data_IF_689187007930
#
_entry.id   IF_689187007930
#
_cell.length_a   1.000
_cell.length_b   1.000
_cell.length_c   1.000
_cell.angle_alpha   90.00
_cell.angle_beta   90.00
_cell.angle_gamma   90.00
#
_symmetry.space_group_name_H-M   'P 1'
#
loop_
_entity.id
_entity.type
_entity.pdbx_description
1 polymer ?
2 non-polymer ?
3 non-polymer ?
4 non-polymer ?
5 non-polymer ?
6 water ?
#
# COMPACT_ATOMS: atom_id res chain seq x y z
N UNK A 15 -7.61 -25.18 -17.87
CA UNK A 15 -8.67 -24.76 -16.95
C UNK A 15 -8.86 -25.81 -15.86
N UNK A 16 -9.42 -26.96 -16.25
CA UNK A 16 -9.59 -28.06 -15.31
C UNK A 16 -8.35 -28.94 -15.21
N UNK A 17 -7.26 -28.59 -15.91
CA UNK A 17 -6.01 -29.29 -15.69
C UNK A 17 -5.39 -28.93 -14.35
N UNK A 18 -5.75 -27.79 -13.79
CA UNK A 18 -5.07 -27.25 -12.62
C UNK A 18 -5.94 -27.40 -11.38
N UNK A 19 -5.31 -27.80 -10.27
CA UNK A 19 -5.96 -27.85 -8.95
C UNK A 19 -7.28 -28.63 -9.01
N UNK A 20 -7.32 -29.66 -9.85
CA UNK A 20 -8.46 -30.57 -9.83
C UNK A 20 -8.39 -31.52 -8.63
N UNK A 21 -7.19 -31.81 -8.15
CA UNK A 21 -6.99 -32.64 -6.95
C UNK A 21 -6.35 -31.75 -5.91
N UNK A 22 -7.19 -31.12 -5.08
CA UNK A 22 -6.69 -30.24 -4.04
C UNK A 22 -7.47 -30.47 -2.74
N UNK A 23 -8.09 -31.64 -2.58
CA UNK A 23 -8.74 -32.00 -1.33
C UNK A 23 -7.85 -31.63 -0.14
N UNK A 24 -8.49 -31.19 0.94
CA UNK A 24 -7.82 -30.65 2.12
C UNK A 24 -7.11 -29.34 1.82
N UNK A 25 -6.52 -28.75 2.84
CA UNK A 25 -5.72 -27.57 2.61
C UNK A 25 -6.53 -26.29 2.69
N UNK A 26 -5.79 -25.19 2.73
CA UNK A 26 -6.32 -23.91 3.14
C UNK A 26 -5.63 -22.84 2.30
N UNK A 27 -6.33 -21.74 2.06
CA UNK A 27 -5.88 -20.75 1.08
C UNK A 27 -6.10 -19.37 1.66
N UNK A 28 -5.09 -18.50 1.56
CA UNK A 28 -5.13 -17.19 2.18
C UNK A 28 -4.78 -16.14 1.14
N UNK A 29 -5.36 -14.95 1.30
CA UNK A 29 -4.97 -13.80 0.51
C UNK A 29 -3.74 -13.18 1.15
N UNK A 30 -2.78 -12.75 0.32
CA UNK A 30 -1.64 -11.96 0.77
C UNK A 30 -1.74 -10.60 0.09
N UNK A 31 -1.71 -9.53 0.88
CA UNK A 31 -1.67 -8.18 0.33
C UNK A 31 -0.37 -7.53 0.76
N UNK A 32 0.38 -6.99 -0.19
CA UNK A 32 1.61 -6.26 0.15
C UNK A 32 1.47 -4.81 -0.26
N UNK A 33 2.01 -3.89 0.56
CA UNK A 33 2.14 -2.51 0.12
C UNK A 33 3.49 -2.27 -0.55
N UNK A 34 4.23 -3.32 -0.86
CA UNK A 34 5.53 -3.19 -1.54
C UNK A 34 5.66 -4.25 -2.62
N UNK A 35 5.77 -3.79 -3.88
CA UNK A 35 6.08 -4.73 -4.94
C UNK A 35 7.50 -5.25 -4.82
N UNK A 36 8.43 -4.41 -4.36
CA UNK A 36 9.80 -4.87 -4.13
C UNK A 36 9.85 -6.06 -3.17
N UNK A 37 9.06 -6.02 -2.10
CA UNK A 37 8.98 -7.18 -1.20
C UNK A 37 8.53 -8.44 -1.95
N UNK A 38 7.54 -8.30 -2.84
CA UNK A 38 7.13 -9.47 -3.62
C UNK A 38 8.27 -9.99 -4.48
N UNK A 39 8.98 -9.07 -5.14
CA UNK A 39 10.07 -9.51 -6.01
C UNK A 39 11.12 -10.29 -5.24
N UNK A 40 11.40 -9.84 -4.01
CA UNK A 40 12.34 -10.55 -3.16
C UNK A 40 11.79 -11.90 -2.73
N UNK A 41 10.49 -11.95 -2.44
CA UNK A 41 9.83 -13.23 -2.18
C UNK A 41 10.00 -14.20 -3.35
N UNK A 42 9.80 -13.71 -4.59
CA UNK A 42 9.92 -14.58 -5.74
C UNK A 42 11.35 -15.04 -5.93
N UNK A 43 12.32 -14.15 -5.66
CA UNK A 43 13.74 -14.49 -5.87
C UNK A 43 14.21 -15.55 -4.87
N UNK A 44 13.80 -15.42 -3.61
CA UNK A 44 14.36 -16.23 -2.55
C UNK A 44 13.38 -17.22 -1.93
N UNK A 45 12.13 -17.28 -2.40
CA UNK A 45 11.13 -18.22 -1.89
C UNK A 45 10.96 -18.12 -0.38
N UNK A 46 10.74 -16.88 0.10
CA UNK A 46 10.48 -16.60 1.49
C UNK A 46 9.42 -15.51 1.58
N UNK A 47 8.75 -15.42 2.73
CA UNK A 47 7.75 -14.38 2.94
C UNK A 47 7.63 -14.10 4.42
N UNK A 48 6.98 -12.97 4.74
CA UNK A 48 6.71 -12.55 6.09
C UNK A 48 5.44 -11.72 6.06
N UNK A 49 4.56 -11.89 7.05
CA UNK A 49 3.33 -11.10 7.17
C UNK A 49 3.42 -10.16 8.37
N UNK A 50 2.28 -9.64 8.80
CA UNK A 50 2.22 -8.93 10.07
C UNK A 50 2.33 -9.92 11.22
N UNK A 51 2.43 -9.39 12.43
CA UNK A 51 2.47 -10.27 13.60
C UNK A 51 1.23 -11.15 13.66
N UNK A 52 0.04 -10.53 13.55
CA UNK A 52 -1.17 -11.35 13.59
C UNK A 52 -1.29 -12.21 12.33
N UNK A 53 -0.85 -11.71 11.19
CA UNK A 53 -0.90 -12.51 9.98
C UNK A 53 0.01 -13.72 10.06
N UNK A 54 1.20 -13.54 10.63
CA UNK A 54 2.13 -14.66 10.78
C UNK A 54 1.53 -15.74 11.66
N UNK A 55 0.86 -15.33 12.74
CA UNK A 55 0.27 -16.30 13.65
C UNK A 55 -0.86 -17.07 12.99
N UNK A 56 -1.62 -16.41 12.11
CA UNK A 56 -2.69 -17.09 11.39
C UNK A 56 -2.12 -18.15 10.46
N UNK A 57 -1.14 -17.76 9.63
CA UNK A 57 -0.58 -18.70 8.68
C UNK A 57 0.14 -19.83 9.41
N UNK A 58 0.78 -19.51 10.53
CA UNK A 58 1.53 -20.51 11.30
C UNK A 58 0.59 -21.57 11.84
N UNK A 59 -0.52 -21.14 12.44
CA UNK A 59 -1.51 -22.09 12.95
C UNK A 59 -2.10 -22.94 11.84
N UNK A 60 -2.42 -22.34 10.70
CA UNK A 60 -2.94 -23.12 9.59
C UNK A 60 -1.93 -24.15 9.10
N UNK A 61 -0.68 -23.71 8.90
CA UNK A 61 0.34 -24.63 8.42
C UNK A 61 0.56 -25.77 9.42
N UNK A 62 0.59 -25.44 10.71
CA UNK A 62 0.87 -26.46 11.72
C UNK A 62 -0.30 -27.43 11.88
N UNK A 63 -1.53 -26.92 11.91
CA UNK A 63 -2.69 -27.81 12.04
C UNK A 63 -2.84 -28.68 10.81
N UNK A 64 -2.37 -28.20 9.66
CA UNK A 64 -2.44 -29.01 8.46
C UNK A 64 -1.53 -30.23 8.60
N UNK A 65 -0.46 -30.10 9.38
CA UNK A 65 0.46 -31.19 9.72
C UNK A 65 0.91 -31.97 8.49
N UNK A 66 0.99 -31.27 7.36
CA UNK A 66 1.42 -31.86 6.11
C UNK A 66 0.37 -32.61 5.32
N UNK A 67 -0.87 -32.69 5.79
CA UNK A 67 -1.91 -33.46 5.12
C UNK A 67 -2.49 -32.77 3.89
N UNK A 68 -2.03 -31.56 3.55
CA UNK A 68 -2.52 -30.84 2.41
C UNK A 68 -1.77 -29.53 2.25
N UNK A 69 -1.96 -28.84 1.14
CA UNK A 69 -1.21 -27.60 0.91
C UNK A 69 -1.85 -26.38 1.55
N UNK A 70 -1.01 -25.41 1.90
CA UNK A 70 -1.47 -24.07 2.26
C UNK A 70 -1.07 -23.15 1.11
N UNK A 71 -2.05 -22.56 0.43
CA UNK A 71 -1.77 -21.71 -0.72
C UNK A 71 -1.95 -20.23 -0.38
N UNK A 72 -1.17 -19.39 -1.06
CA UNK A 72 -1.12 -17.94 -0.80
C UNK A 72 -1.41 -17.23 -2.12
N UNK A 73 -2.44 -16.40 -2.13
CA UNK A 73 -2.82 -15.66 -3.33
C UNK A 73 -2.31 -14.22 -3.17
N UNK A 74 -1.28 -13.85 -3.95
CA UNK A 74 -0.57 -12.59 -3.72
C UNK A 74 -1.15 -11.45 -4.54
N UNK A 75 -1.20 -10.26 -3.94
CA UNK A 75 -1.67 -9.09 -4.66
C UNK A 75 -1.04 -7.84 -4.07
N UNK A 76 -0.49 -6.99 -4.93
CA UNK A 76 0.03 -5.69 -4.48
C UNK A 76 -1.14 -4.74 -4.28
N UNK A 77 -1.25 -4.18 -3.08
CA UNK A 77 -2.35 -3.28 -2.77
C UNK A 77 -2.41 -2.10 -3.75
N UNK A 78 -3.61 -1.85 -4.27
CA UNK A 78 -3.82 -0.78 -5.23
C UNK A 78 -3.44 -1.10 -6.65
N UNK A 79 -2.95 -2.31 -6.93
CA UNK A 79 -2.47 -2.59 -8.28
C UNK A 79 -3.59 -2.96 -9.25
N UNK A 80 -4.75 -3.33 -8.75
CA UNK A 80 -5.82 -3.81 -9.60
C UNK A 80 -5.63 -5.22 -10.15
N UNK A 81 -4.65 -5.97 -9.67
CA UNK A 81 -4.44 -7.34 -10.16
C UNK A 81 -3.78 -8.18 -9.10
N UNK A 82 -4.02 -9.49 -9.17
CA UNK A 82 -3.26 -10.45 -8.39
C UNK A 82 -2.00 -10.74 -9.17
N UNK A 83 -0.92 -11.09 -8.48
CA UNK A 83 0.36 -11.24 -9.15
C UNK A 83 0.92 -12.65 -9.08
N UNK A 84 0.28 -13.57 -8.36
CA UNK A 84 0.66 -14.97 -8.46
C UNK A 84 0.19 -15.78 -7.27
N UNK A 85 0.73 -16.99 -7.20
CA UNK A 85 0.34 -18.00 -6.22
C UNK A 85 1.61 -18.68 -5.71
N UNK A 86 1.71 -18.86 -4.41
CA UNK A 86 2.79 -19.63 -3.82
C UNK A 86 2.21 -20.57 -2.77
N UNK A 87 2.93 -21.65 -2.51
CA UNK A 87 2.58 -22.57 -1.45
C UNK A 87 3.46 -22.33 -0.24
N UNK A 88 2.87 -22.34 0.94
CA UNK A 88 3.66 -22.12 2.13
C UNK A 88 4.38 -23.42 2.48
N UNK A 89 5.64 -23.30 2.90
CA UNK A 89 6.51 -24.48 2.87
C UNK A 89 7.25 -24.70 4.18
N UNK A 90 6.97 -23.90 5.20
CA UNK A 90 7.56 -24.11 6.53
C UNK A 90 6.71 -23.36 7.53
N UNK A 91 6.92 -23.68 8.80
CA UNK A 91 6.36 -22.87 9.86
C UNK A 91 7.06 -21.52 9.93
N UNK A 92 6.52 -20.64 10.76
CA UNK A 92 7.06 -19.30 10.91
C UNK A 92 8.21 -19.32 11.91
N UNK A 93 9.37 -18.88 11.46
CA UNK A 93 10.49 -18.58 12.35
C UNK A 93 10.36 -17.13 12.78
N UNK A 94 10.17 -16.90 14.07
CA UNK A 94 9.89 -15.54 14.54
C UNK A 94 11.13 -14.73 14.87
N UNK A 95 12.29 -15.37 14.99
CA UNK A 95 13.51 -14.69 15.43
C UNK A 95 14.53 -14.78 14.30
N UNK A 96 14.55 -13.75 13.44
CA UNK A 96 15.35 -13.77 12.21
C UNK A 96 15.98 -12.40 12.00
N UNK A 97 16.82 -12.33 10.98
CA UNK A 97 17.56 -11.10 10.69
C UNK A 97 16.62 -9.90 10.50
N UNK A 98 16.94 -8.78 11.15
CA UNK A 98 16.09 -7.61 11.02
C UNK A 98 16.37 -6.88 9.71
N UNK A 99 15.37 -6.12 9.27
CA UNK A 99 15.57 -5.19 8.18
C UNK A 99 15.82 -5.79 6.81
N UNK A 100 15.38 -7.02 6.56
CA UNK A 100 15.56 -7.57 5.21
C UNK A 100 14.49 -7.13 4.24
N UNK A 101 13.38 -6.56 4.71
CA UNK A 101 12.28 -6.17 3.83
C UNK A 101 12.28 -4.65 3.62
N UNK A 102 11.26 -4.19 2.88
CA UNK A 102 11.13 -2.77 2.58
C UNK A 102 11.03 -1.93 3.84
N UNK A 103 10.52 -2.51 4.92
CA UNK A 103 10.40 -1.84 6.20
C UNK A 103 10.86 -2.78 7.30
N UNK A 104 11.35 -2.18 8.40
CA UNK A 104 11.78 -2.99 9.54
C UNK A 104 10.62 -3.66 10.26
N UNK A 105 9.39 -3.13 10.16
CA UNK A 105 8.27 -3.74 10.87
C UNK A 105 7.95 -5.16 10.42
N UNK A 106 8.47 -5.64 9.29
CA UNK A 106 8.23 -7.02 8.85
C UNK A 106 9.24 -7.93 9.56
N UNK A 107 8.77 -8.70 10.55
CA UNK A 107 9.63 -9.49 11.44
C UNK A 107 9.35 -10.98 11.28
N UNK A 108 10.39 -11.76 11.09
CA UNK A 108 10.24 -13.20 10.99
C UNK A 108 10.19 -13.65 9.54
N UNK A 109 10.05 -14.96 9.37
CA UNK A 109 10.25 -15.52 8.05
C UNK A 109 9.62 -16.91 7.99
N UNK A 110 9.04 -17.23 6.83
CA UNK A 110 8.69 -18.61 6.51
C UNK A 110 8.97 -18.84 5.04
N UNK A 111 9.29 -20.10 4.69
CA UNK A 111 9.54 -20.45 3.30
C UNK A 111 8.24 -20.58 2.53
N UNK A 112 8.32 -20.27 1.24
CA UNK A 112 7.26 -20.53 0.29
C UNK A 112 7.89 -21.16 -0.95
N UNK A 113 7.03 -21.67 -1.82
CA UNK A 113 7.45 -22.09 -3.16
C UNK A 113 6.49 -21.44 -4.14
N UNK A 114 7.00 -20.53 -4.97
CA UNK A 114 6.14 -19.86 -5.94
C UNK A 114 5.77 -20.80 -7.07
N UNK A 115 4.49 -20.81 -7.42
CA UNK A 115 3.93 -21.71 -8.44
C UNK A 115 3.58 -20.93 -9.70
N UNK A 116 2.85 -19.84 -9.56
CA UNK A 116 2.54 -18.95 -10.67
C UNK A 116 3.06 -17.55 -10.34
N UNK A 117 3.73 -16.93 -11.28
CA UNK A 117 4.02 -15.50 -11.26
C UNK A 117 3.37 -14.93 -12.49
N UNK A 118 2.24 -14.26 -12.32
CA UNK A 118 1.51 -13.71 -13.47
C UNK A 118 0.48 -12.72 -12.95
N UNK A 119 0.29 -11.62 -13.70
CA UNK A 119 -0.70 -10.62 -13.32
C UNK A 119 -2.06 -11.02 -13.89
N UNK A 120 -3.05 -11.10 -13.03
CA UNK A 120 -4.40 -11.44 -13.40
C UNK A 120 -5.29 -10.29 -12.96
N UNK A 121 -5.98 -9.60 -13.89
CA UNK A 121 -6.82 -8.46 -13.52
C UNK A 121 -7.93 -8.84 -12.55
N UNK A 122 -8.22 -7.91 -11.62
CA UNK A 122 -9.31 -8.13 -10.67
C UNK A 122 -10.64 -8.37 -11.37
N UNK A 123 -10.81 -7.82 -12.58
CA UNK A 123 -12.03 -8.04 -13.35
C UNK A 123 -12.30 -9.53 -13.56
N UNK A 124 -11.26 -10.35 -13.57
CA UNK A 124 -11.40 -11.78 -13.75
C UNK A 124 -11.87 -12.48 -12.48
N UNK A 125 -11.75 -11.82 -11.32
CA UNK A 125 -11.97 -12.48 -10.05
C UNK A 125 -13.04 -11.84 -9.18
N UNK A 126 -13.45 -10.61 -9.48
CA UNK A 126 -14.30 -9.87 -8.57
C UNK A 126 -15.69 -10.46 -8.40
N UNK A 127 -16.09 -11.36 -9.28
CA UNK A 127 -17.42 -11.96 -9.12
C UNK A 127 -17.42 -13.13 -8.14
N UNK A 128 -16.27 -13.49 -7.58
CA UNK A 128 -16.17 -14.54 -6.56
C UNK A 128 -16.28 -13.87 -5.20
N UNK A 129 -17.25 -14.29 -4.39
CA UNK A 129 -17.52 -13.67 -3.11
C UNK A 129 -17.23 -14.61 -1.95
N UNK A 130 -16.83 -14.03 -0.81
CA UNK A 130 -16.40 -14.84 0.33
C UNK A 130 -17.55 -14.90 1.34
N UNK A 131 -18.12 -16.09 1.53
CA UNK A 131 -19.21 -16.21 2.49
C UNK A 131 -18.73 -15.98 3.90
N UNK A 132 -17.43 -16.15 4.17
CA UNK A 132 -16.89 -15.86 5.49
C UNK A 132 -16.47 -14.41 5.66
N UNK A 133 -16.62 -13.56 4.65
CA UNK A 133 -16.29 -12.15 4.78
C UNK A 133 -17.45 -11.29 4.28
N UNK A 134 -18.64 -11.53 4.84
CA UNK A 134 -19.84 -10.75 4.51
C UNK A 134 -20.13 -10.75 3.01
N UNK A 135 -19.84 -11.86 2.34
CA UNK A 135 -20.10 -11.98 0.91
C UNK A 135 -19.39 -10.91 0.06
N UNK A 136 -18.29 -10.33 0.58
CA UNK A 136 -17.52 -9.35 -0.20
C UNK A 136 -16.72 -10.04 -1.32
N UNK A 137 -16.54 -9.36 -2.44
CA UNK A 137 -15.67 -9.90 -3.51
C UNK A 137 -14.31 -10.31 -2.95
N UNK A 138 -13.73 -11.35 -3.54
CA UNK A 138 -12.43 -11.83 -3.07
C UNK A 138 -11.36 -10.78 -3.33
N UNK A 139 -11.60 -9.91 -4.30
CA UNK A 139 -10.69 -8.81 -4.66
C UNK A 139 -10.70 -7.65 -3.68
N UNK A 140 -11.61 -7.66 -2.70
CA UNK A 140 -11.67 -6.63 -1.67
C UNK A 140 -11.20 -7.16 -0.32
N UNK A 141 -10.29 -8.13 -0.33
CA UNK A 141 -9.81 -8.75 0.89
C UNK A 141 -8.64 -7.99 1.47
N UNK A 142 -8.43 -8.15 2.77
CA UNK A 142 -7.24 -7.65 3.46
C UNK A 142 -6.21 -8.79 3.58
N UNK A 143 -4.98 -8.42 3.95
CA UNK A 143 -3.91 -9.40 4.14
C UNK A 143 -4.33 -10.54 5.09
N UNK A 144 -3.98 -11.77 4.71
CA UNK A 144 -4.27 -13.06 5.37
C UNK A 144 -5.77 -13.32 5.60
N UNK A 145 -6.65 -12.72 4.80
CA UNK A 145 -8.03 -13.20 4.70
C UNK A 145 -8.04 -14.65 4.22
N UNK A 146 -8.64 -15.55 5.00
CA UNK A 146 -8.76 -16.93 4.55
C UNK A 146 -9.90 -17.06 3.55
N UNK A 147 -9.71 -17.90 2.55
CA UNK A 147 -10.66 -18.09 1.46
C UNK A 147 -11.31 -19.46 1.65
N UNK A 148 -12.64 -19.57 1.64
CA UNK A 148 -13.26 -20.90 1.66
C UNK A 148 -12.79 -21.76 0.50
N UNK A 149 -12.64 -23.07 0.75
CA UNK A 149 -11.92 -23.92 -0.20
C UNK A 149 -12.59 -23.93 -1.56
N UNK A 150 -13.92 -23.94 -1.61
CA UNK A 150 -14.55 -24.02 -2.92
C UNK A 150 -14.34 -22.72 -3.71
N UNK A 151 -14.28 -21.59 -3.02
CA UNK A 151 -14.00 -20.32 -3.70
C UNK A 151 -12.53 -20.23 -4.09
N UNK A 152 -11.66 -20.73 -3.21
CA UNK A 152 -10.24 -20.76 -3.51
C UNK A 152 -9.95 -21.59 -4.75
N UNK A 153 -10.60 -22.75 -4.86
CA UNK A 153 -10.42 -23.58 -6.03
C UNK A 153 -10.75 -22.81 -7.31
N UNK A 154 -11.82 -21.98 -7.26
CA UNK A 154 -12.20 -21.18 -8.43
C UNK A 154 -11.14 -20.12 -8.74
N UNK A 155 -10.59 -19.48 -7.70
CA UNK A 155 -9.61 -18.43 -7.93
C UNK A 155 -8.35 -19.02 -8.52
N UNK A 156 -7.87 -20.10 -7.90
CA UNK A 156 -6.64 -20.77 -8.34
C UNK A 156 -6.75 -21.21 -9.78
N UNK A 157 -7.92 -21.74 -10.18
CA UNK A 157 -8.06 -22.19 -11.55
C UNK A 157 -8.04 -21.03 -12.53
N UNK A 158 -8.70 -19.92 -12.19
CA UNK A 158 -8.70 -18.75 -13.05
C UNK A 158 -7.28 -18.23 -13.23
N UNK A 159 -6.56 -18.08 -12.11
CA UNK A 159 -5.19 -17.57 -12.19
C UNK A 159 -4.33 -18.51 -13.04
N UNK A 160 -4.43 -19.81 -12.77
CA UNK A 160 -3.65 -20.82 -13.51
C UNK A 160 -3.88 -20.72 -15.02
N UNK A 161 -5.14 -20.56 -15.44
CA UNK A 161 -5.45 -20.60 -16.86
C UNK A 161 -5.46 -19.23 -17.54
N UNK A 162 -5.41 -18.12 -16.79
CA UNK A 162 -5.52 -16.82 -17.43
C UNK A 162 -4.42 -16.64 -18.47
N UNK A 163 -4.78 -16.05 -19.61
CA UNK A 163 -3.85 -15.86 -20.70
C UNK A 163 -4.04 -14.48 -21.32
N UNK B 15 4.53 30.07 23.17
CA UNK B 15 5.58 29.06 23.21
C UNK B 15 6.11 28.79 21.79
N UNK B 16 5.29 28.20 20.93
CA UNK B 16 5.67 27.97 19.54
C UNK B 16 4.61 28.60 18.64
N UNK B 17 4.90 29.80 18.13
CA UNK B 17 3.97 30.52 17.27
C UNK B 17 4.46 30.58 15.83
N UNK B 18 5.39 29.69 15.44
CA UNK B 18 5.94 29.75 14.10
C UNK B 18 4.86 29.59 13.04
N UNK B 19 4.13 28.48 13.08
CA UNK B 19 3.18 28.18 12.00
C UNK B 19 1.98 29.11 12.01
N UNK B 20 1.74 29.83 13.10
CA UNK B 20 0.59 30.71 13.19
C UNK B 20 0.72 31.97 12.34
N UNK B 21 1.94 32.37 11.99
CA UNK B 21 2.14 33.60 11.22
C UNK B 21 2.63 33.25 9.82
N UNK B 22 1.67 32.93 8.94
CA UNK B 22 1.91 32.74 7.51
C UNK B 22 0.57 32.66 6.79
N UNK B 23 0.23 33.71 6.04
CA UNK B 23 -1.03 33.76 5.31
C UNK B 23 -0.85 33.38 3.84
N UNK B 24 0.13 32.53 3.54
CA UNK B 24 0.44 32.15 2.17
C UNK B 24 0.84 30.68 2.14
N UNK B 25 0.44 29.99 1.08
CA UNK B 25 0.77 28.58 0.95
C UNK B 25 -0.46 27.72 0.76
N UNK B 26 -0.26 26.53 0.18
CA UNK B 26 -1.32 25.55 -0.02
C UNK B 26 -0.78 24.19 0.37
N UNK B 27 -1.67 23.31 0.81
CA UNK B 27 -1.28 22.06 1.45
C UNK B 27 -2.23 20.96 0.99
N UNK B 28 -1.67 19.81 0.62
CA UNK B 28 -2.43 18.72 0.03
C UNK B 28 -2.08 17.42 0.73
N UNK B 29 -3.07 16.54 0.89
CA UNK B 29 -2.80 15.20 1.36
C UNK B 29 -2.33 14.36 0.18
N UNK B 30 -1.29 13.55 0.42
CA UNK B 30 -0.86 12.54 -0.55
C UNK B 30 -1.17 11.20 0.04
N UNK B 31 -1.99 10.41 -0.65
CA UNK B 31 -2.29 9.03 -0.25
C UNK B 31 -1.69 8.10 -1.29
N UNK B 32 -0.70 7.31 -0.87
CA UNK B 32 -0.02 6.38 -1.76
C UNK B 32 -0.34 4.94 -1.35
N UNK B 33 -0.56 4.07 -2.34
CA UNK B 33 -0.66 2.65 -2.04
C UNK B 33 0.69 1.98 -1.78
N UNK B 34 1.83 2.62 -2.10
CA UNK B 34 3.10 1.90 -2.27
C UNK B 34 4.21 2.43 -1.36
N UNK B 35 4.75 1.54 -0.52
CA UNK B 35 5.93 1.92 0.23
C UNK B 35 7.10 2.16 -0.70
N UNK B 36 7.12 1.43 -1.83
CA UNK B 36 8.21 1.60 -2.79
C UNK B 36 8.22 3.02 -3.36
N UNK B 37 7.04 3.56 -3.70
CA UNK B 37 6.97 4.93 -4.21
C UNK B 37 7.50 5.92 -3.18
N UNK B 38 7.07 5.79 -1.93
CA UNK B 38 7.63 6.63 -0.86
C UNK B 38 9.15 6.52 -0.83
N UNK B 39 9.69 5.30 -0.80
CA UNK B 39 11.14 5.13 -0.74
C UNK B 39 11.84 5.80 -1.91
N UNK B 40 11.30 5.65 -3.12
CA UNK B 40 11.87 6.31 -4.29
C UNK B 40 11.81 7.82 -4.17
N UNK B 41 10.73 8.32 -3.57
CA UNK B 41 10.55 9.76 -3.46
C UNK B 41 11.56 10.36 -2.50
N UNK B 42 11.79 9.70 -1.37
CA UNK B 42 12.80 10.16 -0.41
C UNK B 42 14.20 10.05 -1.00
N UNK B 43 14.46 8.98 -1.74
CA UNK B 43 15.78 8.78 -2.37
C UNK B 43 16.10 9.84 -3.40
N UNK B 44 15.15 10.16 -4.27
CA UNK B 44 15.44 11.00 -5.42
C UNK B 44 14.73 12.36 -5.43
N UNK B 45 13.95 12.68 -4.39
CA UNK B 45 13.23 13.96 -4.29
C UNK B 45 12.36 14.21 -5.50
N UNK B 46 11.53 13.21 -5.83
CA UNK B 46 10.56 13.31 -6.91
C UNK B 46 9.27 12.65 -6.45
N UNK B 47 8.18 12.96 -7.16
CA UNK B 47 6.87 12.37 -6.91
C UNK B 47 6.08 12.31 -8.21
N UNK B 48 5.01 11.53 -8.18
CA UNK B 48 4.06 11.42 -9.27
C UNK B 48 2.75 10.93 -8.68
N UNK B 49 1.66 11.50 -9.15
CA UNK B 49 0.30 11.14 -8.74
C UNK B 49 -0.42 10.57 -9.96
N UNK B 50 -1.73 10.34 -9.81
CA UNK B 50 -2.55 10.02 -10.95
C UNK B 50 -2.59 11.21 -11.91
N UNK B 51 -3.23 11.01 -13.07
CA UNK B 51 -3.41 12.13 -13.98
C UNK B 51 -4.21 13.25 -13.34
N UNK B 52 -5.36 12.92 -12.76
CA UNK B 52 -6.15 13.93 -12.05
C UNK B 52 -5.34 14.56 -10.93
N UNK B 53 -4.63 13.75 -10.14
CA UNK B 53 -3.85 14.29 -9.04
C UNK B 53 -2.77 15.22 -9.53
N UNK B 54 -2.00 14.80 -10.53
CA UNK B 54 -0.94 15.64 -11.11
C UNK B 54 -1.48 16.97 -11.61
N UNK B 55 -2.63 16.94 -12.28
CA UNK B 55 -3.20 18.19 -12.78
C UNK B 55 -3.53 19.14 -11.64
N UNK B 56 -4.05 18.60 -10.53
CA UNK B 56 -4.41 19.43 -9.38
C UNK B 56 -3.17 20.08 -8.76
N UNK B 57 -2.13 19.27 -8.53
CA UNK B 57 -0.95 19.80 -7.87
C UNK B 57 -0.23 20.82 -8.75
N UNK B 58 -0.16 20.55 -10.05
CA UNK B 58 0.50 21.45 -10.98
C UNK B 58 -0.19 22.81 -11.00
N UNK B 59 -1.52 22.80 -11.15
CA UNK B 59 -2.26 24.06 -11.14
C UNK B 59 -2.00 24.84 -9.87
N UNK B 60 -2.02 24.16 -8.72
CA UNK B 60 -1.75 24.85 -7.46
C UNK B 60 -0.31 25.37 -7.40
N UNK B 61 0.65 24.60 -7.93
CA UNK B 61 2.03 25.06 -7.92
C UNK B 61 2.20 26.25 -8.86
N UNK B 62 1.66 26.16 -10.07
CA UNK B 62 1.79 27.24 -11.04
C UNK B 62 1.12 28.51 -10.54
N UNK B 63 -0.01 28.38 -9.85
CA UNK B 63 -0.74 29.56 -9.40
C UNK B 63 -0.03 30.24 -8.24
N UNK B 64 0.85 29.54 -7.52
CA UNK B 64 1.40 30.15 -6.33
C UNK B 64 2.49 31.17 -6.66
N UNK B 65 3.06 31.09 -7.87
CA UNK B 65 4.14 31.97 -8.34
C UNK B 65 5.17 32.22 -7.24
N UNK B 66 5.58 31.13 -6.57
CA UNK B 66 6.59 31.22 -5.53
C UNK B 66 6.25 32.11 -4.36
N UNK B 67 4.99 32.54 -4.21
CA UNK B 67 4.63 33.40 -3.09
C UNK B 67 4.61 32.67 -1.76
N UNK B 68 4.75 31.35 -1.77
CA UNK B 68 4.63 30.53 -0.58
C UNK B 68 4.71 29.06 -0.96
N UNK B 69 4.82 28.19 0.02
CA UNK B 69 5.10 26.77 -0.27
C UNK B 69 3.84 26.01 -0.63
N UNK B 70 4.03 24.91 -1.37
CA UNK B 70 3.02 23.87 -1.50
C UNK B 70 3.52 22.68 -0.69
N UNK B 71 2.84 22.37 0.40
CA UNK B 71 3.25 21.26 1.25
C UNK B 71 2.44 20.01 0.91
N UNK B 72 3.12 18.88 0.97
CA UNK B 72 2.52 17.57 0.70
C UNK B 72 2.65 16.76 1.98
N UNK B 73 1.52 16.34 2.54
CA UNK B 73 1.50 15.54 3.75
C UNK B 73 1.24 14.09 3.33
N UNK B 74 2.24 13.22 3.50
CA UNK B 74 2.25 11.89 2.90
C UNK B 74 1.71 10.83 3.85
N UNK B 75 0.98 9.86 3.30
CA UNK B 75 0.46 8.76 4.09
C UNK B 75 0.20 7.57 3.18
N UNK B 76 0.65 6.39 3.60
CA UNK B 76 0.44 5.16 2.83
C UNK B 76 -0.90 4.55 3.23
N UNK B 77 -1.71 4.23 2.22
CA UNK B 77 -3.03 3.67 2.44
C UNK B 77 -2.96 2.44 3.34
N UNK B 78 -3.76 2.45 4.40
CA UNK B 78 -3.84 1.32 5.30
C UNK B 78 -2.70 1.18 6.28
N UNK B 79 -1.79 2.16 6.33
CA UNK B 79 -0.63 2.07 7.21
C UNK B 79 -0.89 2.60 8.61
N UNK B 80 -2.00 3.31 8.83
CA UNK B 80 -2.30 3.82 10.16
C UNK B 80 -1.59 5.08 10.56
N UNK B 81 -0.71 5.64 9.71
CA UNK B 81 0.01 6.86 10.09
C UNK B 81 0.37 7.67 8.86
N UNK B 82 0.69 8.94 9.10
CA UNK B 82 1.41 9.74 8.13
C UNK B 82 2.90 9.46 8.27
N UNK B 83 3.61 9.49 7.14
CA UNK B 83 5.00 9.11 7.13
C UNK B 83 5.92 10.29 6.84
N UNK B 84 5.39 11.47 6.53
CA UNK B 84 6.27 12.59 6.35
C UNK B 84 5.64 13.77 5.63
N UNK B 85 6.49 14.78 5.43
CA UNK B 85 6.10 16.06 4.82
C UNK B 85 7.14 16.43 3.79
N UNK B 86 6.68 16.90 2.63
CA UNK B 86 7.57 17.39 1.61
C UNK B 86 7.02 18.67 1.04
N UNK B 87 7.90 19.45 0.43
CA UNK B 87 7.52 20.64 -0.30
C UNK B 87 7.63 20.38 -1.79
N UNK B 88 6.58 20.72 -2.53
CA UNK B 88 6.65 20.72 -3.98
C UNK B 88 7.63 21.77 -4.48
N UNK B 89 8.52 21.37 -5.39
CA UNK B 89 9.63 22.23 -5.78
C UNK B 89 9.77 22.36 -7.28
N UNK B 90 8.80 21.89 -8.05
CA UNK B 90 8.78 22.12 -9.49
C UNK B 90 7.37 21.87 -10.00
N UNK B 91 7.12 22.28 -11.23
CA UNK B 91 5.89 21.93 -11.92
C UNK B 91 5.96 20.48 -12.42
N UNK B 92 4.82 19.98 -12.88
CA UNK B 92 4.72 18.59 -13.34
C UNK B 92 5.28 18.47 -14.75
N UNK B 93 6.20 17.52 -14.92
CA UNK B 93 6.66 17.09 -16.24
C UNK B 93 5.87 15.84 -16.61
N UNK B 94 5.00 15.94 -17.62
CA UNK B 94 4.06 14.87 -17.92
C UNK B 94 4.58 13.82 -18.89
N UNK B 95 5.80 13.99 -19.43
CA UNK B 95 6.36 13.00 -20.36
C UNK B 95 7.78 12.69 -19.91
N UNK B 96 7.88 11.74 -18.99
CA UNK B 96 9.15 11.18 -18.56
C UNK B 96 9.08 9.67 -18.74
N UNK B 97 10.11 8.99 -18.26
CA UNK B 97 10.22 7.54 -18.43
C UNK B 97 9.13 6.81 -17.65
N UNK B 98 8.34 5.98 -18.36
CA UNK B 98 7.32 5.17 -17.70
C UNK B 98 7.97 4.05 -16.89
N UNK B 99 7.13 3.33 -16.15
CA UNK B 99 7.61 2.14 -15.46
C UNK B 99 8.46 2.37 -14.24
N UNK B 100 8.50 3.58 -13.71
CA UNK B 100 9.31 3.84 -12.53
C UNK B 100 8.51 3.85 -11.23
N UNK B 101 7.19 4.05 -11.30
CA UNK B 101 6.35 4.06 -10.11
C UNK B 101 5.59 2.74 -9.96
N UNK B 102 4.87 2.65 -8.84
CA UNK B 102 4.04 1.49 -8.52
C UNK B 102 3.10 1.14 -9.66
N UNK B 103 2.42 2.14 -10.19
CA UNK B 103 1.59 1.99 -11.37
C UNK B 103 2.49 2.14 -12.58
N UNK B 104 2.61 1.06 -13.35
CA UNK B 104 3.56 1.02 -14.46
C UNK B 104 3.27 2.05 -15.54
N UNK B 105 2.02 2.53 -15.65
CA UNK B 105 1.70 3.45 -16.74
C UNK B 105 2.01 4.91 -16.41
N UNK B 106 2.26 5.24 -15.15
CA UNK B 106 2.53 6.63 -14.80
C UNK B 106 3.81 7.11 -15.47
N UNK B 107 3.77 8.30 -16.06
CA UNK B 107 4.94 8.84 -16.72
C UNK B 107 5.19 10.30 -16.35
N UNK B 108 4.49 10.83 -15.34
CA UNK B 108 4.78 12.16 -14.86
C UNK B 108 5.83 12.18 -13.78
N UNK B 109 6.35 13.39 -13.51
CA UNK B 109 7.33 13.58 -12.46
C UNK B 109 7.33 15.05 -12.05
N UNK B 110 7.48 15.31 -10.75
CA UNK B 110 7.80 16.66 -10.32
C UNK B 110 8.74 16.58 -9.13
N UNK B 111 9.51 17.65 -8.94
CA UNK B 111 10.50 17.68 -7.87
C UNK B 111 9.84 17.99 -6.53
N UNK B 112 10.30 17.34 -5.47
CA UNK B 112 9.91 17.65 -4.11
C UNK B 112 11.16 17.80 -3.26
N UNK B 113 10.98 18.38 -2.07
CA UNK B 113 12.02 18.39 -1.05
C UNK B 113 11.42 17.88 0.25
N UNK B 114 11.86 16.71 0.69
CA UNK B 114 11.31 16.12 1.90
C UNK B 114 11.76 16.91 3.13
N UNK B 115 10.86 17.05 4.10
CA UNK B 115 10.97 17.99 5.20
C UNK B 115 11.02 17.22 6.51
N UNK B 116 9.99 16.41 6.73
CA UNK B 116 9.94 15.44 7.81
C UNK B 116 9.85 14.07 7.16
N UNK B 117 10.69 13.16 7.61
CA UNK B 117 10.47 11.74 7.41
C UNK B 117 10.31 11.18 8.82
N UNK B 118 9.08 10.95 9.23
CA UNK B 118 8.78 10.58 10.60
C UNK B 118 7.36 10.04 10.63
N UNK B 119 7.15 8.93 11.31
CA UNK B 119 5.81 8.37 11.41
C UNK B 119 5.00 9.09 12.48
N UNK B 120 3.82 9.58 12.09
CA UNK B 120 2.91 10.24 13.02
C UNK B 120 1.60 9.46 12.98
N UNK B 121 1.22 8.79 14.06
CA UNK B 121 0.02 7.93 14.02
C UNK B 121 -1.23 8.75 13.77
N UNK B 122 -2.24 8.07 13.21
CA UNK B 122 -3.46 8.76 12.81
C UNK B 122 -4.20 9.32 14.01
N UNK B 123 -4.06 8.68 15.17
CA UNK B 123 -4.74 9.14 16.37
C UNK B 123 -4.30 10.54 16.77
N UNK B 124 -3.05 10.91 16.43
CA UNK B 124 -2.59 12.26 16.75
C UNK B 124 -3.24 13.33 15.89
N UNK B 125 -3.87 12.94 14.77
CA UNK B 125 -4.37 13.89 13.80
C UNK B 125 -5.87 13.79 13.53
N UNK B 126 -6.53 12.71 13.96
CA UNK B 126 -7.93 12.49 13.59
C UNK B 126 -8.87 13.57 14.10
N UNK B 127 -8.43 14.38 15.08
CA UNK B 127 -9.32 15.40 15.63
C UNK B 127 -9.50 16.57 14.67
N UNK B 128 -8.52 16.82 13.81
CA UNK B 128 -8.62 17.91 12.85
C UNK B 128 -9.54 17.47 11.71
N UNK B 129 -10.51 18.32 11.38
CA UNK B 129 -11.52 18.00 10.37
C UNK B 129 -11.46 19.04 9.25
N UNK B 130 -11.85 18.64 8.05
CA UNK B 130 -11.73 19.47 6.85
C UNK B 130 -13.10 20.00 6.41
N UNK B 131 -13.34 21.28 6.66
CA UNK B 131 -14.63 21.88 6.33
C UNK B 131 -14.92 21.80 4.83
N UNK B 132 -13.90 21.61 3.99
CA UNK B 132 -14.07 21.48 2.55
C UNK B 132 -14.24 20.03 2.10
N UNK B 133 -14.15 19.08 3.01
CA UNK B 133 -14.40 17.66 2.75
C UNK B 133 -15.42 17.13 3.75
N UNK B 134 -16.56 17.82 3.83
CA UNK B 134 -17.72 17.36 4.61
C UNK B 134 -17.36 17.14 6.08
N UNK B 135 -16.40 17.91 6.58
CA UNK B 135 -16.00 17.87 7.98
C UNK B 135 -15.42 16.50 8.34
N UNK B 136 -14.86 15.79 7.32
CA UNK B 136 -14.23 14.51 7.62
C UNK B 136 -12.86 14.72 8.29
N UNK B 137 -12.47 13.81 9.17
CA UNK B 137 -11.11 13.88 9.74
C UNK B 137 -10.07 13.92 8.62
N UNK B 138 -9.05 14.75 8.81
CA UNK B 138 -7.99 14.87 7.80
C UNK B 138 -7.38 13.50 7.50
N UNK B 139 -7.46 12.57 8.46
CA UNK B 139 -6.92 11.22 8.30
C UNK B 139 -7.77 10.35 7.40
N UNK B 140 -8.95 10.81 6.98
CA UNK B 140 -9.79 10.08 6.05
C UNK B 140 -9.82 10.75 4.68
N UNK B 141 -8.76 11.49 4.35
CA UNK B 141 -8.72 12.15 3.06
C UNK B 141 -8.28 11.15 1.97
N UNK B 142 -8.65 11.45 0.74
CA UNK B 142 -8.17 10.75 -0.44
C UNK B 142 -7.00 11.53 -1.04
N UNK B 143 -6.34 10.93 -2.03
CA UNK B 143 -5.14 11.50 -2.63
C UNK B 143 -5.42 12.89 -3.24
N UNK B 144 -4.54 13.84 -2.92
CA UNK B 144 -4.55 15.25 -3.33
C UNK B 144 -5.78 16.00 -2.81
N UNK B 145 -6.42 15.52 -1.75
CA UNK B 145 -7.35 16.32 -0.97
C UNK B 145 -6.64 17.58 -0.48
N UNK B 146 -7.14 18.76 -0.85
CA UNK B 146 -6.54 19.99 -0.34
C UNK B 146 -6.95 20.25 1.10
N UNK B 147 -6.06 20.89 1.85
CA UNK B 147 -6.26 21.19 3.26
C UNK B 147 -6.40 22.69 3.43
N UNK B 148 -7.44 23.18 4.08
CA UNK B 148 -7.52 24.62 4.37
C UNK B 148 -6.33 25.06 5.23
N UNK B 149 -5.78 26.21 4.88
CA UNK B 149 -4.52 26.65 5.48
C UNK B 149 -4.62 26.71 7.00
N UNK B 150 -5.74 27.19 7.53
CA UNK B 150 -5.86 27.26 8.99
C UNK B 150 -5.84 25.87 9.63
N UNK B 151 -6.36 24.84 8.93
CA UNK B 151 -6.25 23.49 9.47
C UNK B 151 -4.88 22.89 9.21
N UNK B 152 -4.24 23.28 8.12
CA UNK B 152 -2.91 22.77 7.81
C UNK B 152 -1.87 23.25 8.81
N UNK B 153 -2.02 24.49 9.29
CA UNK B 153 -1.12 25.00 10.33
C UNK B 153 -1.16 24.09 11.54
N UNK B 154 -2.34 23.57 11.88
CA UNK B 154 -2.48 22.73 13.06
C UNK B 154 -1.90 21.35 12.81
N UNK B 155 -2.08 20.80 11.61
CA UNK B 155 -1.49 19.49 11.31
C UNK B 155 0.03 19.56 11.39
N UNK B 156 0.61 20.58 10.75
CA UNK B 156 2.05 20.73 10.75
C UNK B 156 2.60 20.84 12.17
N UNK B 157 1.95 21.66 13.01
CA UNK B 157 2.40 21.80 14.38
C UNK B 157 2.40 20.45 15.09
N UNK B 158 1.35 19.65 14.87
CA UNK B 158 1.29 18.32 15.48
C UNK B 158 2.41 17.42 14.95
N UNK B 159 2.61 17.44 13.62
CA UNK B 159 3.65 16.59 13.04
C UNK B 159 5.03 16.99 13.55
N UNK B 160 5.29 18.30 13.63
CA UNK B 160 6.61 18.74 14.07
C UNK B 160 6.87 18.40 15.52
N UNK B 161 5.84 18.42 16.36
CA UNK B 161 6.03 18.24 17.79
C UNK B 161 5.84 16.80 18.25
N UNK B 162 5.52 15.86 17.35
CA UNK B 162 5.29 14.49 17.77
C UNK B 162 6.59 13.79 18.13
N UNK B 163 6.54 12.97 19.18
CA UNK B 163 7.73 12.27 19.66
C UNK B 163 7.62 10.76 19.46
#
# INVERSE_FOLDING_TARGET
MGSSYHHHHHHSSGENLYFQHMKHGRVFIIKSYSEDDIHRSIKYNIWCSTEHGNKRLDAAYRSMNGKGPVYLLFSVNGSGHFCGVAEMKSAVDYNTCAGVWSQDKWKGRFDVRWIFVKDVPNSQLRHIRLENNENKPVTNSRDTQEVPLEKAKQVLKIIASYKHTTS
MGSSYHHHHHHSSGENLYFQHMKHGRVFIIKSYSEDDIHRSIKYNIWCSTEHGNKRLDAAYRSMNGKGPVYLLFSVNGSGHFCGVAEMKSAVDYNTCAGVWSQDKWKGRFDVRWIFVKDVPNSQLRHIRLENNENKPVTNSRDTQEVPLEKAKQVLKIIASYKHTTS
#
